data_IF_351105533420
#
_entry.id   IF_351105533420
#
_cell.length_a   1.000
_cell.length_b   1.000
_cell.length_c   1.000
_cell.angle_alpha   90.00
_cell.angle_beta   90.00
_cell.angle_gamma   90.00
#
_symmetry.space_group_name_H-M   'P 1'
#
loop_
_entity.id
_entity.type
_entity.pdbx_description
1 polymer ?
#
# COMPACT_ATOMS: atom_id res chain seq x y z
N UNK A 1 4.17 -16.07 -34.11
CA UNK A 1 4.46 -16.03 -32.72
C UNK A 1 5.25 -15.18 -32.11
N UNK A 2 6.25 -15.18 -32.90
CA UNK A 2 7.39 -13.76 -33.03
C UNK A 2 7.04 -12.49 -33.51
N UNK A 3 6.14 -12.87 -34.37
CA UNK A 3 6.00 -11.95 -35.50
C UNK A 3 4.92 -10.52 -34.92
N UNK A 4 4.22 -11.31 -34.50
CA UNK A 4 3.30 -10.86 -33.36
C UNK A 4 3.35 -10.22 -31.88
N UNK A 5 4.34 -10.55 -31.33
CA UNK A 5 5.17 -10.05 -30.11
C UNK A 5 6.31 -8.68 -30.98
N UNK A 6 6.77 -8.54 -32.01
CA UNK A 6 7.27 -7.80 -32.31
C UNK A 6 6.43 -6.58 -33.43
N UNK A 7 5.15 -6.87 -33.99
CA UNK A 7 4.48 -5.99 -34.11
C UNK A 7 3.42 -5.15 -33.01
N UNK A 8 3.67 -6.10 -31.45
CA UNK A 8 3.10 -5.03 -30.48
C UNK A 8 3.86 -4.23 -29.90
N UNK A 9 5.16 -4.27 -29.80
CA UNK A 9 6.36 -3.81 -29.49
C UNK A 9 6.69 -2.78 -30.54
N UNK A 10 5.98 -2.22 -31.45
CA UNK A 10 6.56 -0.93 -32.30
C UNK A 10 6.64 0.11 -32.22
N UNK A 11 7.83 0.37 -32.01
CA UNK A 11 7.46 1.79 -31.94
C UNK A 11 7.83 3.05 -32.71
N UNK A 12 7.02 3.05 -33.71
CA UNK A 12 7.51 3.77 -35.41
C UNK A 12 9.01 4.70 -35.47
N UNK A 13 9.75 3.80 -35.18
CA UNK A 13 11.03 4.36 -34.75
C UNK A 13 11.67 5.42 -33.70
N UNK A 14 10.54 5.68 -32.96
CA UNK A 14 10.92 6.33 -31.74
C UNK A 14 11.91 5.59 -30.54
N UNK A 15 12.57 6.79 -29.85
CA UNK A 15 13.42 5.76 -29.28
C UNK A 15 12.41 5.23 -27.64
N UNK A 16 12.25 4.30 -27.46
CA UNK A 16 11.71 4.03 -26.10
C UNK A 16 12.34 4.52 -24.68
N UNK A 17 11.38 5.49 -23.68
CA UNK A 17 11.55 5.73 -22.65
C UNK A 17 11.49 4.26 -21.74
N UNK A 18 12.83 4.15 -21.70
CA UNK A 18 12.74 2.70 -21.15
C UNK A 18 12.68 3.11 -19.29
N UNK A 19 13.23 4.07 -19.06
CA UNK A 19 13.51 4.67 -17.66
C UNK A 19 12.13 4.99 -17.24
N UNK A 20 11.17 5.57 -17.84
CA UNK A 20 9.92 5.90 -17.36
C UNK A 20 8.88 4.38 -17.55
N UNK A 21 9.12 3.52 -18.56
CA UNK A 21 8.14 2.26 -18.16
C UNK A 21 8.96 2.04 -17.08
N UNK A 22 10.06 1.53 -16.76
CA UNK A 22 10.66 1.23 -15.47
C UNK A 22 10.00 1.90 -14.55
N UNK A 23 9.96 3.09 -14.26
CA UNK A 23 9.28 3.97 -13.38
C UNK A 23 8.08 3.65 -12.81
N UNK A 24 6.91 3.78 -13.91
CA UNK A 24 5.43 3.56 -13.49
C UNK A 24 5.31 2.54 -13.44
N UNK A 25 5.95 1.38 -14.09
CA UNK A 25 5.49 -0.13 -13.86
C UNK A 25 6.31 -0.61 -12.41
N UNK A 26 7.15 -0.36 -12.10
CA UNK A 26 7.20 -0.39 -10.20
C UNK A 26 6.82 0.12 -9.40
N UNK A 27 6.43 1.86 -9.63
CA UNK A 27 4.90 2.72 -9.31
C UNK A 27 3.77 1.83 -8.77
N UNK A 28 3.07 1.22 -10.51
CA UNK A 28 2.03 0.19 -10.10
C UNK A 28 1.74 -1.03 -9.92
N UNK A 29 3.22 -1.46 -9.41
CA UNK A 29 3.53 -3.24 -9.08
C UNK A 29 3.31 -2.82 -7.45
N UNK A 30 3.86 -1.15 -6.69
CA UNK A 30 4.05 -1.04 -5.50
C UNK A 30 2.69 -1.25 -5.18
N UNK A 31 1.78 -0.74 -5.83
CA UNK A 31 0.11 -0.11 -5.32
C UNK A 31 -0.32 -1.10 -5.61
N UNK A 32 -0.35 -2.73 -6.71
CA UNK A 32 -0.71 -3.56 -6.64
C UNK A 32 -0.88 -4.66 -5.28
N UNK A 33 0.78 -4.68 -5.00
CA UNK A 33 0.96 -5.64 -3.36
C UNK A 33 0.72 -4.93 -2.70
N UNK A 34 0.90 -3.55 -2.20
CA UNK A 34 0.65 -2.83 -0.93
C UNK A 34 -0.84 -2.19 -0.78
N UNK A 35 -1.28 -1.92 -1.59
CA UNK A 35 -2.78 -1.57 -1.56
C UNK A 35 -3.74 -3.11 -1.31
N UNK A 36 -3.52 -3.97 -2.54
CA UNK A 36 -4.15 -5.19 -2.05
C UNK A 36 -4.17 -5.34 -1.04
N UNK A 37 -2.88 -5.27 -0.59
CA UNK A 37 -2.65 -6.53 1.51
C UNK A 37 -3.10 -5.51 1.69
N UNK A 38 -3.51 -4.09 1.81
CA UNK A 38 -4.07 -3.30 2.59
C UNK A 38 -5.48 -3.11 2.36
N UNK A 39 -6.22 -3.85 1.52
CA UNK A 39 -7.50 -4.13 1.15
C UNK A 39 -8.01 -5.25 1.59
N UNK A 40 -6.98 -5.96 1.93
CA UNK A 40 -7.65 -7.42 2.53
C UNK A 40 -7.45 -7.00 4.20
N UNK A 41 -6.72 -6.81 4.34
CA UNK A 41 -6.22 -6.77 6.13
C UNK A 41 -7.11 -5.32 6.54
N UNK A 42 -7.81 -4.46 6.12
CA UNK A 42 -8.55 -3.64 6.46
C UNK A 42 -10.24 -4.26 6.60
N UNK A 43 -10.62 -4.99 5.40
CA UNK A 43 -11.47 -5.99 5.64
C UNK A 43 -11.70 -6.92 6.71
N UNK A 44 -10.84 -7.49 6.51
CA UNK A 44 -10.61 -8.10 8.38
C UNK A 44 -10.66 -7.33 9.23
N UNK A 45 -10.46 -6.75 9.60
CA UNK A 45 -9.63 -5.76 10.55
C UNK A 45 -11.55 -5.07 10.48
N UNK A 46 -12.37 -4.90 9.88
CA UNK A 46 -13.41 -4.58 10.07
C UNK A 46 -14.50 -5.25 11.02
N UNK A 47 -14.30 -6.33 10.02
CA UNK A 47 -15.01 -8.30 10.41
C UNK A 47 -14.72 -8.30 11.98
N UNK A 48 -13.75 -8.08 12.31
CA UNK A 48 -13.23 -8.85 13.52
C UNK A 48 -13.43 -8.19 14.66
N UNK A 49 -13.36 -6.77 14.54
CA UNK A 49 -13.98 -5.78 15.64
C UNK A 49 -15.74 -6.66 16.54
N UNK A 50 -16.34 -7.48 15.91
CA UNK A 50 -17.35 -7.84 16.18
C UNK A 50 -17.86 -9.25 16.44
N UNK A 51 -16.66 -9.85 16.10
CA UNK A 51 -16.20 -11.65 15.83
C UNK A 51 -15.17 -12.09 16.51
N UNK A 52 -15.34 -13.01 17.50
CA UNK A 52 -13.10 -14.03 17.39
C UNK A 52 -13.50 -14.57 16.66
N UNK A 53 -14.26 -15.26 15.35
CA UNK A 53 -13.89 -15.87 14.22
C UNK A 53 -12.81 -15.21 13.53
N UNK A 54 -13.25 -13.65 13.20
CA UNK A 54 -12.84 -12.78 12.27
C UNK A 54 -11.72 -12.09 13.05
N UNK A 55 -11.58 -12.08 14.56
CA UNK A 55 -10.15 -11.45 14.90
C UNK A 55 -9.38 -12.26 14.91
N UNK A 56 -9.45 -14.43 14.85
CA UNK A 56 -8.24 -15.00 14.35
C UNK A 56 -7.68 -14.29 13.57
N UNK A 57 -8.35 -14.64 12.55
CA UNK A 57 -8.62 -14.67 10.95
C UNK A 57 -7.39 -13.29 10.33
N UNK A 58 -7.69 -12.01 11.15
CA UNK A 58 -7.10 -11.02 11.07
C UNK A 58 -5.96 -11.07 11.81
N UNK A 59 -5.58 -11.40 12.65
CA UNK A 59 -4.49 -11.99 12.99
C UNK A 59 -3.27 -12.47 12.73
N UNK A 60 -4.06 -14.22 11.83
CA UNK A 60 -3.30 -14.75 11.03
C UNK A 60 -2.77 -13.54 10.07
N UNK A 61 -3.92 -13.20 8.96
CA UNK A 61 -4.03 -12.61 7.80
C UNK A 61 -2.45 -11.10 8.09
N UNK A 62 -2.97 -10.67 9.16
CA UNK A 62 -1.87 -9.19 9.39
C UNK A 62 -0.47 -9.77 9.28
N UNK A 63 0.20 -11.46 9.28
CA UNK A 63 1.28 -11.77 9.78
C UNK A 63 1.80 -11.86 8.08
N UNK A 64 1.37 -12.09 6.88
CA UNK A 64 1.26 -12.26 6.10
C UNK A 64 1.58 -10.75 5.00
N UNK A 65 0.15 -9.99 5.41
CA UNK A 65 0.22 -8.44 4.64
C UNK A 65 0.86 -7.56 5.56
N UNK A 66 1.74 -7.38 6.53
CA UNK A 66 2.38 -6.46 7.07
C UNK A 66 3.75 -6.09 5.81
N UNK A 67 4.37 -7.19 5.82
CA UNK A 67 5.49 -7.63 4.84
C UNK A 67 5.13 -7.28 3.73
N UNK A 68 3.77 -7.58 3.08
CA UNK A 68 3.28 -7.28 1.55
C UNK A 68 3.40 -5.79 1.94
N UNK A 69 2.75 -5.00 2.49
CA UNK A 69 2.50 -3.44 2.46
C UNK A 69 3.89 -2.79 2.83
N UNK A 70 4.62 -2.93 3.33
CA UNK A 70 6.16 -2.38 3.75
C UNK A 70 6.53 -2.76 1.86
N UNK A 71 6.95 -3.86 1.24
CA UNK A 71 7.47 -3.97 0.08
C UNK A 71 6.84 -3.42 -1.03
N UNK A 72 5.42 -3.07 -0.91
CA UNK A 72 4.69 -2.28 -1.56
C UNK A 72 4.47 -0.88 -1.48
N UNK A 73 4.88 0.00 -0.44
CA UNK A 73 5.53 0.93 -0.06
C UNK A 73 7.34 1.65 -0.57
N UNK A 74 7.70 0.54 -0.08
CA UNK A 74 8.84 0.45 -0.97
C UNK A 74 9.38 1.11 -2.54
N UNK A 75 8.41 -0.56 -3.21
CA UNK A 75 8.52 -0.55 -4.64
C UNK A 75 7.82 0.89 -5.04
N UNK A 76 6.33 1.54 -4.24
CA UNK A 76 5.74 2.30 -4.81
C UNK A 76 6.67 3.88 -4.74
N UNK A 77 7.70 3.83 -3.61
CA UNK A 77 7.91 5.12 -3.16
C UNK A 77 9.71 4.79 -4.34
N UNK A 78 10.42 4.05 -4.60
CA UNK A 78 10.96 3.62 -5.47
C UNK A 78 10.91 3.70 -7.30
N UNK A 79 9.32 3.91 -7.14
CA UNK A 79 9.14 3.98 -8.86
C UNK A 79 8.16 5.36 -8.80
N UNK A 80 8.28 6.07 -7.73
CA UNK A 80 7.75 7.62 -7.49
C UNK A 80 8.86 8.54 -7.97
N UNK A 81 10.42 8.22 -7.54
CA UNK A 81 11.63 8.71 -7.56
C UNK A 81 11.74 8.41 -9.21
N UNK A 82 11.60 7.26 -9.30
CA UNK A 82 12.36 7.16 -10.87
C UNK A 82 11.21 8.12 -11.71
N UNK A 83 9.78 8.10 -11.98
CA UNK A 83 8.82 8.98 -12.50
C UNK A 83 8.99 10.56 -11.92
N UNK A 84 9.36 10.63 -11.20
CA UNK A 84 9.46 12.26 -10.63
C UNK A 84 10.60 12.96 -11.12
N UNK A 85 10.82 11.91 -11.59
CA UNK A 85 12.74 11.98 -11.71
C UNK A 85 13.26 13.59 -11.63
N UNK A 86 12.38 14.17 -12.76
CA UNK A 86 12.89 15.30 -13.75
C UNK A 86 12.03 16.58 -12.92
N UNK A 87 10.80 16.24 -12.42
CA UNK A 87 9.78 17.08 -11.41
C UNK A 87 10.16 17.82 -10.26
N UNK A 88 11.54 17.22 -9.72
CA UNK A 88 11.46 17.41 -8.15
C UNK A 88 10.24 16.84 -6.81
N UNK A 89 10.46 17.61 -5.63
CA UNK A 89 9.64 17.61 -5.27
C UNK A 89 8.44 19.11 -4.83
N UNK A 90 7.79 19.12 -5.76
CA UNK A 90 6.81 20.58 -6.17
C UNK A 90 5.63 19.31 -6.57
N UNK A 91 4.37 20.25 -6.36
CA UNK A 91 3.18 19.65 -6.51
C UNK A 91 2.82 18.40 -6.66
N UNK A 92 2.36 17.54 -7.25
CA UNK A 92 1.91 16.27 -7.32
C UNK A 92 2.98 15.54 -6.85
N UNK A 93 4.22 15.06 -7.02
CA UNK A 93 4.96 14.57 -6.16
C UNK A 93 5.04 14.95 -4.78
N UNK A 94 5.11 16.17 -4.29
CA UNK A 94 5.32 17.18 -3.03
C UNK A 94 3.87 16.18 -2.36
N UNK A 95 3.01 16.30 -2.79
CA UNK A 95 1.63 15.67 -2.36
C UNK A 95 1.82 14.56 -2.09
N UNK A 96 2.16 13.45 -3.14
CA UNK A 96 2.38 12.12 -2.77
C UNK A 96 3.72 11.85 -1.69
N UNK A 97 4.48 12.64 -1.58
CA UNK A 97 5.89 12.63 -0.68
C UNK A 97 5.14 12.35 1.04
N UNK A 98 4.08 13.80 1.04
CA UNK A 98 3.08 13.66 2.47
C UNK A 98 2.36 12.28 2.92
N UNK A 99 1.66 12.07 1.81
CA UNK A 99 0.73 10.93 2.14
C UNK A 99 1.51 9.92 2.45
N UNK A 100 2.74 9.51 1.63
CA UNK A 100 3.63 8.37 1.91
C UNK A 100 4.21 8.66 3.47
N UNK A 101 4.69 9.64 3.92
CA UNK A 101 4.90 9.77 5.17
C UNK A 101 3.90 9.64 5.72
N UNK A 102 2.15 10.26 5.84
CA UNK A 102 1.58 9.84 6.89
C UNK A 102 1.32 8.36 7.07
N UNK A 103 1.52 7.31 5.37
CA UNK A 103 1.34 6.16 5.48
C UNK A 103 2.66 5.34 6.43
N UNK A 104 3.36 5.72 6.55
CA UNK A 104 4.46 5.38 7.07
C UNK A 104 4.34 5.29 8.66
N UNK A 105 3.84 6.11 9.07
CA UNK A 105 3.61 7.01 10.41
C UNK A 105 2.42 5.93 10.60
N UNK A 106 1.63 6.08 9.78
CA UNK A 106 0.23 5.09 10.53
C UNK A 106 0.69 3.66 10.51
N UNK A 107 1.66 2.81 9.30
CA UNK A 107 2.52 1.66 9.29
C UNK A 107 2.89 0.98 10.50
N UNK A 108 3.55 2.42 11.05
CA UNK A 108 5.21 1.98 12.14
C UNK A 108 4.08 2.10 13.39
N UNK A 109 2.80 2.61 13.42
CA UNK A 109 2.11 2.48 14.66
C UNK A 109 1.44 1.06 14.91
N UNK A 110 0.81 0.57 13.57
CA UNK A 110 0.39 -0.49 13.20
C UNK A 110 1.18 -1.76 13.83
N UNK A 111 2.54 -1.50 13.17
CA UNK A 111 3.56 -2.35 13.17
C UNK A 111 4.55 -2.59 14.42
N UNK A 112 4.47 -1.70 14.82
CA UNK A 112 5.27 -1.32 16.62
C UNK A 112 4.79 -1.66 17.92
N UNK A 113 3.25 -0.86 17.62
CA UNK A 113 2.64 -0.47 19.22
C UNK A 113 1.42 -1.78 19.24
N UNK A 114 0.51 -1.74 17.97
CA UNK A 114 -0.90 -2.75 17.75
C UNK A 114 -0.18 -4.11 17.71
N UNK A 115 0.73 -4.56 16.45
CA UNK A 115 1.22 -6.32 16.31
C UNK A 115 1.84 -6.79 17.44
N UNK A 116 2.50 -6.47 17.97
CA UNK A 116 3.00 -6.78 19.16
C UNK A 116 2.00 -7.31 20.51
N UNK A 117 1.10 -6.20 20.53
CA UNK A 117 0.01 -6.28 21.55
C UNK A 117 -0.76 -7.58 21.03
N UNK A 118 -1.09 -7.87 20.03
CA UNK A 118 -2.25 -9.14 19.60
C UNK A 118 -1.24 -9.89 19.58
N UNK A 119 -0.10 -10.08 19.08
CA UNK A 119 0.86 -11.29 19.10
C UNK A 119 0.63 -11.70 20.33
N UNK A 120 1.15 -10.99 21.08
CA UNK A 120 1.61 -11.39 23.02
C UNK A 120 0.18 -12.15 23.73
N UNK A 121 -1.10 -11.68 22.97
CA UNK A 121 -2.06 -12.52 23.47
C UNK A 121 -2.57 -13.66 22.58
N UNK A 122 -2.43 -13.81 21.19
CA UNK A 122 -1.82 -15.30 20.66
C UNK A 122 -1.55 -15.95 21.10
N UNK A 123 -0.02 -15.63 21.51
CA UNK A 123 0.79 -16.89 22.42
C UNK A 123 0.14 -17.19 23.63
N UNK A 124 -0.29 -15.91 24.76
CA UNK A 124 -1.16 -16.35 25.88
C UNK A 124 -3.00 -17.20 25.41
N UNK A 125 -3.02 -17.77 23.88
CA UNK A 125 -4.11 -18.52 24.06
C UNK A 125 -5.62 -17.88 24.16
N UNK A 126 -4.84 -16.57 24.01
CA UNK A 126 -6.46 -15.27 23.76
C UNK A 126 -6.76 -14.34 22.37
N UNK A 127 -5.72 -15.47 21.43
CA UNK A 127 -6.39 -14.55 20.46
C UNK A 127 -7.55 -14.65 19.50
N UNK A 128 -9.13 -15.26 20.25
CA UNK A 128 -10.08 -15.55 19.83
C UNK A 128 -10.54 -13.90 20.94
N UNK A 129 -10.17 -13.31 21.67
CA UNK A 129 -10.68 -11.89 22.43
C UNK A 129 -10.98 -10.87 22.06
N UNK A 130 -12.02 -10.22 21.64
CA UNK A 130 -11.69 -9.11 21.36
C UNK A 130 -10.94 -7.86 21.44
N UNK A 131 -10.58 -7.08 21.30
CA UNK A 131 -9.68 -6.11 21.45
C UNK A 131 -10.18 -5.09 22.36
N UNK A 132 -10.10 -4.24 23.15
CA UNK A 132 -10.27 -3.31 24.31
C UNK A 132 -10.71 -2.10 23.23
N UNK A 133 -12.23 -1.65 23.31
CA UNK A 133 -12.88 -0.70 22.74
C UNK A 133 -11.86 0.51 21.93
N UNK A 134 -11.13 0.71 23.43
CA UNK A 134 -10.11 2.45 23.06
C UNK A 134 -8.68 1.63 21.88
N UNK A 135 -8.68 0.63 21.57
CA UNK A 135 -8.02 -0.13 20.67
C UNK A 135 -8.25 -0.51 19.49
N UNK A 136 -9.28 -0.97 19.55
CA UNK A 136 -10.32 -1.00 18.51
C UNK A 136 -10.67 0.61 17.23
N UNK A 137 -10.92 1.38 18.14
CA UNK A 137 -11.17 2.95 17.58
C UNK A 137 -9.91 3.44 16.77
N UNK A 138 -8.81 3.39 17.73
CA UNK A 138 -7.34 3.25 17.13
C UNK A 138 -7.22 2.81 15.84
N UNK A 139 -7.71 1.32 15.64
CA UNK A 139 -6.93 0.68 14.70
C UNK A 139 -7.80 0.89 13.55
N UNK A 140 -9.25 1.14 13.59
CA UNK A 140 -10.43 2.15 12.62
C UNK A 140 -10.02 2.67 12.33
N UNK A 141 -9.89 4.02 12.57
CA UNK A 141 -8.92 5.47 11.98
C UNK A 141 -7.21 4.85 11.64
N UNK A 142 -6.98 4.02 12.48
CA UNK A 142 -5.98 3.77 11.05
C UNK A 142 -6.17 3.25 10.04
N UNK A 143 -7.41 2.07 10.01
CA UNK A 143 -7.66 1.72 8.17
C UNK A 143 -7.94 2.75 7.67
N UNK A 144 -8.98 3.61 8.26
CA UNK A 144 -9.37 4.89 7.60
C UNK A 144 -8.32 5.63 6.82
N UNK A 145 -7.27 5.99 7.53
CA UNK A 145 -6.33 6.84 7.08
C UNK A 145 -5.75 5.95 5.95
N UNK A 146 -5.00 4.39 6.17
CA UNK A 146 -4.23 4.02 5.20
C UNK A 146 -5.33 3.90 4.18
N UNK A 147 -6.51 3.48 3.99
CA UNK A 147 -7.37 2.73 3.34
C UNK A 147 -7.44 4.18 1.97
N UNK A 148 -7.55 5.07 2.69
CA UNK A 148 -7.60 7.20 1.70
C UNK A 148 -6.42 7.04 1.16
N UNK A 149 -5.22 6.85 2.04
CA UNK A 149 -4.16 7.59 1.61
C UNK A 149 -3.11 6.60 0.36
N UNK A 150 -3.43 4.96 0.27
CA UNK A 150 -3.46 4.08 -0.96
C UNK A 150 -4.11 4.92 -1.79
N UNK A 151 -5.39 5.29 -1.84
CA UNK A 151 -6.40 5.45 -3.23
C UNK A 151 -6.02 6.52 -3.43
N UNK A 152 -5.90 7.53 -2.22
CA UNK A 152 -5.61 9.12 -2.85
C UNK A 152 -4.03 9.15 -3.71
N UNK A 153 -3.02 7.81 -3.12
CA UNK A 153 -1.85 8.03 -4.02
C UNK A 153 -2.06 7.34 -5.50
N UNK A 154 -2.87 6.38 -5.93
CA UNK A 154 -3.01 5.65 -7.36
C UNK A 154 -3.88 7.18 -8.06
N UNK A 155 -4.64 7.40 -7.38
CA UNK A 155 -6.12 8.67 -8.18
C UNK A 155 -4.13 9.96 -8.67
N UNK A 156 -4.01 10.38 -7.68
CA UNK A 156 -2.63 11.59 -7.91
C UNK A 156 -2.02 11.01 -8.96
N UNK A 157 -1.56 9.38 -8.77
CA UNK A 157 -0.42 9.07 -10.25
C UNK A 157 -1.22 8.99 -11.39
N UNK A 158 -1.97 8.67 -11.07
CA UNK A 158 -2.89 8.60 -12.33
C UNK A 158 -3.37 10.11 -13.45
N UNK A 159 -3.93 11.27 -12.02
CA UNK A 159 -3.97 12.38 -12.88
C UNK A 159 -2.44 13.03 -13.22
N UNK A 160 -1.18 12.75 -12.84
CA UNK A 160 -0.27 13.10 -12.69
C UNK A 160 0.35 12.28 -14.70
N UNK A 161 0.27 11.10 -14.59
CA UNK A 161 0.07 10.79 -16.30
C UNK A 161 -0.85 11.42 -17.25
N UNK A 162 -2.42 11.79 -16.82
CA UNK A 162 -3.30 12.26 -18.01
C UNK A 162 -2.57 13.59 -17.98
N UNK A 163 -2.74 14.41 -16.95
CA UNK A 163 -3.15 15.84 -17.03
C UNK A 163 -1.65 16.60 -16.68
N UNK A 164 -0.54 15.84 -16.52
CA UNK A 164 0.72 16.46 -16.63
C UNK A 164 1.77 15.90 -17.50
N UNK A 165 1.65 14.95 -17.52
CA UNK A 165 2.47 14.21 -18.26
C UNK A 165 2.18 14.28 -20.04
#
# INVERSE_FOLDING_TARGET
MESLLFTALQTDNRPVPWLDILGIFIFIAGFIVGLGAVTVIDIHGALGRRSAYWTEATTRTHKVTKPLIWIGLFLASSGALITYRDSGLAGIPLLQAIIAVALVLNGLFLSFYVSPYILKREREGRAQELLPDSLQIKIALSFVVSFIGWWSEVFLLVWYLVMVK
#
